data_IF_973706558045
#
_entry.id   IF_973706558045
#
_cell.length_a   1.000
_cell.length_b   1.000
_cell.length_c   1.000
_cell.angle_alpha   90.00
_cell.angle_beta   90.00
_cell.angle_gamma   90.00
#
_symmetry.space_group_name_H-M   'P 1'
#
loop_
_entity.id
_entity.type
_entity.pdbx_description
1 polymer ?
#
# COMPACT_ATOMS: atom_id res chain seq x y z
N UNK A 1 8.74 -29.27 -16.17
CA UNK A 1 8.80 -28.64 -15.86
C UNK A 1 9.17 -28.55 -15.86
N UNK A 2 8.62 -28.00 -15.57
CA UNK A 2 9.00 -27.90 -15.21
C UNK A 2 8.54 -27.03 -15.35
N UNK A 3 8.58 -27.07 -14.80
CA UNK A 3 8.93 -26.79 -15.02
C UNK A 3 9.07 -26.09 -14.84
N UNK A 4 8.92 -25.99 -14.45
CA UNK A 4 9.10 -25.40 -14.30
C UNK A 4 9.19 -24.84 -14.35
N UNK A 5 8.18 -24.39 -14.12
CA UNK A 5 8.65 -23.85 -13.59
C UNK A 5 8.71 -23.60 -12.82
N UNK A 6 9.01 -23.41 -13.13
CA UNK A 6 9.07 -22.64 -12.77
C UNK A 6 9.62 -22.19 -12.07
N UNK A 7 9.23 -21.99 -12.64
CA UNK A 7 10.22 -21.54 -12.55
C UNK A 7 10.60 -20.76 -12.43
N UNK A 8 10.63 -20.75 -11.97
CA UNK A 8 10.93 -20.16 -12.42
C UNK A 8 11.14 -19.52 -11.79
N UNK A 9 11.43 -18.94 -11.45
CA UNK A 9 11.08 -17.98 -10.96
C UNK A 9 11.64 -17.05 -10.72
N UNK A 10 11.74 -16.68 -11.33
CA UNK A 10 12.71 -15.72 -10.89
C UNK A 10 12.58 -14.76 -10.08
N UNK A 11 13.44 -14.44 -9.46
CA UNK A 11 13.57 -13.65 -8.74
C UNK A 11 13.42 -12.34 -9.00
N UNK A 12 13.05 -11.92 -9.94
CA UNK A 12 13.88 -10.54 -10.21
C UNK A 12 12.50 -10.26 -9.97
N UNK A 13 12.74 -9.33 -9.17
CA UNK A 13 11.71 -8.71 -9.13
C UNK A 13 11.31 -7.22 -10.02
N UNK A 14 11.68 -7.90 -10.91
CA UNK A 14 11.31 -6.80 -12.09
C UNK A 14 10.20 -6.35 -12.45
N UNK A 15 9.42 -6.76 -12.89
CA UNK A 15 8.35 -6.27 -12.85
C UNK A 15 6.71 -6.31 -12.15
N UNK A 16 6.98 -5.48 -11.67
CA UNK A 16 5.45 -5.39 -10.47
C UNK A 16 4.64 -4.68 -11.18
N UNK A 17 3.14 -5.72 -11.14
CA UNK A 17 2.28 -5.19 -11.63
C UNK A 17 1.34 -4.68 -10.48
N UNK A 18 1.19 -3.36 -10.11
CA UNK A 18 0.76 -2.52 -9.03
C UNK A 18 -0.73 -2.65 -8.89
N UNK A 19 -1.17 -2.56 -9.97
CA UNK A 19 -2.99 -2.79 -10.15
C UNK A 19 -3.75 -4.14 -9.76
N UNK A 20 -2.47 -5.30 -10.22
CA UNK A 20 -3.23 -6.51 -9.26
C UNK A 20 -2.58 -7.15 -8.14
N UNK A 21 -1.43 -6.01 -7.80
CA UNK A 21 -1.24 -6.41 -6.61
C UNK A 21 -2.39 -5.99 -5.53
N UNK A 22 -2.62 -4.30 -5.87
CA UNK A 22 -3.57 -3.35 -5.19
C UNK A 22 -4.88 -4.06 -5.37
N UNK A 23 -5.27 -5.17 -5.95
CA UNK A 23 -6.47 -5.45 -6.26
C UNK A 23 -6.93 -7.49 -5.14
N UNK A 24 -5.66 -7.66 -5.62
CA UNK A 24 -5.81 -8.67 -4.41
C UNK A 24 -4.99 -8.56 -3.11
N UNK A 25 -4.08 -8.08 -2.83
CA UNK A 25 -3.57 -7.18 -1.28
C UNK A 25 -3.84 -6.14 -0.82
N UNK A 26 -3.36 -5.29 -2.11
CA UNK A 26 -3.65 -3.81 -1.71
C UNK A 26 -5.10 -3.53 -0.87
N UNK A 27 -6.09 -3.64 -1.59
CA UNK A 27 -7.11 -2.98 -1.34
C UNK A 27 -8.22 -3.85 -0.21
N UNK A 28 -7.82 -5.15 0.25
CA UNK A 28 -8.74 -5.61 1.08
C UNK A 28 -8.24 -5.23 2.55
N UNK A 29 -6.91 -4.79 2.09
CA UNK A 29 -6.01 -4.42 3.85
C UNK A 29 -6.77 -2.85 4.31
N UNK A 30 -6.51 -1.77 2.85
CA UNK A 30 -6.94 -0.38 2.85
C UNK A 30 -7.90 -0.22 3.26
N UNK A 31 -9.44 -1.40 2.38
CA UNK A 31 -10.21 -0.82 2.60
C UNK A 31 -10.68 -1.13 4.18
N UNK A 32 -10.25 -2.41 4.83
CA UNK A 32 -10.42 -2.62 6.30
C UNK A 32 -9.79 -1.62 6.89
N UNK A 33 -8.77 -0.51 6.80
CA UNK A 33 -8.22 -0.12 7.82
C UNK A 33 -9.18 1.25 7.72
N UNK A 34 -9.29 1.92 6.59
CA UNK A 34 -9.57 2.89 6.32
C UNK A 34 -11.11 2.87 6.59
N UNK A 35 -11.75 2.16 6.68
CA UNK A 35 -12.96 1.90 7.27
C UNK A 35 -12.93 1.58 9.02
N UNK A 36 -12.51 1.39 9.54
CA UNK A 36 -11.93 1.83 10.90
C UNK A 36 -11.43 2.81 11.27
N UNK A 37 -10.52 3.24 10.62
CA UNK A 37 -10.35 4.50 10.84
C UNK A 37 -11.17 5.44 10.64
N UNK A 38 -11.74 5.71 9.55
CA UNK A 38 -13.17 6.75 9.60
C UNK A 38 -13.82 6.28 10.39
N UNK A 39 -14.22 5.36 11.01
CA UNK A 39 -15.30 5.33 12.39
C UNK A 39 -14.68 5.75 13.35
N UNK A 40 -13.48 5.92 13.52
CA UNK A 40 -12.68 6.49 14.78
C UNK A 40 -12.87 7.76 14.54
N UNK A 41 -12.81 8.65 13.36
CA UNK A 41 -12.62 9.82 13.21
C UNK A 41 -11.43 10.34 12.45
N UNK A 42 -11.17 9.40 11.90
CA UNK A 42 -9.63 9.63 11.55
C UNK A 42 -9.64 10.01 9.84
N UNK A 43 -9.15 10.59 8.85
CA UNK A 43 -9.05 10.88 7.21
C UNK A 43 -7.90 10.36 6.46
N UNK A 44 -7.01 9.88 7.39
CA UNK A 44 -5.66 9.87 6.90
C UNK A 44 -4.89 8.76 7.30
N UNK A 45 -3.99 8.28 6.51
CA UNK A 45 -2.76 7.34 7.22
C UNK A 45 -1.88 7.26 6.56
N UNK A 46 -0.64 6.80 6.68
CA UNK A 46 0.96 6.84 6.20
C UNK A 46 1.26 5.32 5.73
N UNK A 47 1.36 4.80 5.09
CA UNK A 47 2.38 3.86 4.65
C UNK A 47 4.20 3.87 4.40
N UNK A 48 4.70 3.40 5.21
CA UNK A 48 6.08 3.04 5.40
C UNK A 48 6.51 2.65 4.21
N UNK A 49 7.95 2.62 3.96
CA UNK A 49 8.78 2.50 2.54
C UNK A 49 8.50 0.84 2.88
N UNK A 50 8.48 0.17 4.18
CA UNK A 50 8.42 -1.16 3.93
C UNK A 50 7.10 -2.00 4.26
N UNK A 51 6.13 -1.09 3.89
CA UNK A 51 4.77 -1.55 3.47
C UNK A 51 3.95 -1.63 5.17
N UNK A 52 4.33 -1.10 6.09
CA UNK A 52 4.07 -0.86 7.35
C UNK A 52 2.50 0.89 7.13
N UNK A 53 1.85 -0.03 7.29
CA UNK A 53 0.59 1.26 7.90
C UNK A 53 0.11 1.95 8.99
N UNK A 54 1.03 3.11 9.24
CA UNK A 54 0.78 3.61 10.40
C UNK A 54 -0.13 4.96 10.78
N UNK A 55 -0.57 5.29 11.23
CA UNK A 55 -1.38 6.82 12.20
C UNK A 55 -0.37 7.63 12.78
N UNK A 56 -0.89 8.91 13.08
CA UNK A 56 -0.25 9.77 13.87
C UNK A 56 -1.54 10.27 14.53
N UNK A 57 -1.15 10.00 16.15
CA UNK A 57 -2.14 10.04 16.71
C UNK A 57 -1.57 10.60 18.15
N UNK A 58 -2.26 11.64 18.46
CA UNK A 58 -1.85 12.88 19.81
C UNK A 58 0.09 12.85 19.68
N UNK A 59 0.36 12.73 18.59
CA UNK A 59 1.81 13.01 18.25
C UNK A 59 2.64 11.69 18.53
N UNK A 60 2.08 11.04 18.41
CA UNK A 60 2.51 9.42 18.31
C UNK A 60 2.39 8.20 16.92
N UNK A 61 3.45 7.82 16.29
CA UNK A 61 3.42 7.27 15.48
C UNK A 61 2.70 6.04 16.20
N UNK A 62 1.27 5.21 15.79
CA UNK A 62 0.63 4.03 15.73
C UNK A 62 0.57 3.33 15.04
N UNK A 63 1.68 1.91 14.93
CA UNK A 63 1.01 1.22 13.65
C UNK A 63 0.10 0.17 13.77
N UNK A 64 -0.77 0.02 12.68
CA UNK A 64 -2.05 -0.68 12.46
C UNK A 64 -1.42 -2.28 11.75
N UNK A 65 -1.03 -2.31 10.46
CA UNK A 65 -0.64 -3.66 9.94
C UNK A 65 0.10 -3.29 8.94
N UNK A 66 1.08 -4.18 8.07
CA UNK A 66 2.11 -4.48 7.08
C UNK A 66 1.07 -4.94 5.86
N UNK A 67 1.49 -4.16 4.61
CA UNK A 67 1.00 -4.39 3.07
C UNK A 67 2.32 -5.36 3.06
N UNK A 68 1.35 -6.63 2.69
CA UNK A 68 2.57 -7.86 1.98
C UNK A 68 2.85 -7.88 0.55
N UNK A 69 3.90 -8.00 0.55
CA UNK A 69 4.55 -7.74 -0.94
C UNK A 69 4.47 -6.28 -1.31
N UNK A 70 4.46 -5.19 -0.65
CA UNK A 70 4.62 -3.99 -0.63
C UNK A 70 5.88 -3.54 -1.54
N UNK A 71 5.01 -2.73 -3.28
CA UNK A 71 5.69 -2.26 -4.27
C UNK A 71 7.10 -1.29 -3.37
N UNK A 72 8.10 -1.78 -4.45
CA UNK A 72 9.49 -0.62 -4.26
C UNK A 72 9.11 0.56 -4.79
N UNK A 73 10.02 1.20 -3.94
CA UNK A 73 9.74 3.03 -4.00
C UNK A 73 9.65 3.95 -6.13
N UNK A 74 9.71 3.12 -6.54
CA UNK A 74 9.97 3.02 -7.87
C UNK A 74 8.64 3.00 -8.54
N UNK A 75 7.93 1.95 -8.04
CA UNK A 75 6.27 1.99 -8.61
C UNK A 75 5.42 2.80 -7.74
N UNK A 76 6.16 3.71 -6.79
CA UNK A 76 5.25 4.03 -6.12
C UNK A 76 4.37 5.48 -7.09
N UNK A 77 4.98 5.72 -8.06
CA UNK A 77 4.20 6.71 -8.63
C UNK A 77 2.66 6.13 -9.89
N UNK A 78 2.92 5.06 -9.91
CA UNK A 78 1.54 3.97 -10.34
C UNK A 78 0.55 3.50 -9.55
N UNK A 79 1.58 3.79 -8.20
CA UNK A 79 0.16 2.97 -7.09
C UNK A 79 -0.19 4.25 -6.86
N UNK A 80 0.36 5.69 -6.87
CA UNK A 80 -0.82 6.70 -6.28
C UNK A 80 -1.63 6.75 -7.55
N UNK A 81 -1.28 6.46 -8.84
CA UNK A 81 -2.64 6.62 -9.83
C UNK A 81 -3.67 5.32 -9.40
N UNK A 82 -3.22 4.40 -8.90
CA UNK A 82 -4.74 3.33 -8.58
C UNK A 82 -5.17 3.54 -7.16
N UNK A 83 -4.11 4.27 -6.48
CA UNK A 83 -5.05 4.59 -5.06
C UNK A 83 -6.29 6.28 -6.01
N UNK A 84 -5.66 6.53 -6.34
CA UNK A 84 -6.64 7.73 -7.15
C UNK A 84 -7.80 7.38 -7.73
N UNK A 85 -7.68 6.05 -8.88
CA UNK A 85 -8.74 5.71 -9.44
C UNK A 85 -9.91 5.15 -8.32
N UNK A 86 -9.27 4.83 -7.28
CA UNK A 86 -10.29 4.40 -6.12
C UNK A 86 -10.62 5.21 -4.83
N UNK A 87 -10.48 6.48 -5.18
CA UNK A 87 -11.32 7.35 -5.08
C UNK A 87 -10.02 8.10 -3.75
N UNK A 88 -8.96 7.60 -3.78
CA UNK A 88 -8.22 7.88 -2.07
C UNK A 88 -6.95 9.03 -2.87
N UNK A 89 -6.67 9.88 -2.13
CA UNK A 89 -5.58 10.95 -2.13
C UNK A 89 -4.60 10.12 -1.64
N UNK A 90 -3.25 10.14 -2.80
CA UNK A 90 -2.01 9.77 -2.13
C UNK A 90 -0.82 10.65 -2.93
N UNK A 91 -0.39 10.97 -1.70
CA UNK A 91 1.38 11.62 -1.93
C UNK A 91 2.60 11.06 -1.27
N UNK A 92 3.53 11.34 -1.94
CA UNK A 92 4.88 10.96 -1.59
C UNK A 92 5.29 11.64 -0.84
N UNK A 93 5.57 11.60 0.30
CA UNK A 93 6.39 12.21 1.27
C UNK A 93 7.91 11.69 2.12
N UNK A 94 8.88 11.88 1.61
CA UNK A 94 10.26 11.38 1.68
C UNK A 94 9.99 9.89 1.29
N UNK A 95 9.99 9.15 2.21
CA UNK A 95 10.06 6.97 2.38
C UNK A 95 8.87 6.99 2.60
N UNK A 96 7.69 7.39 2.67
CA UNK A 96 6.43 7.42 3.21
C UNK A 96 5.20 7.52 1.54
N UNK A 97 4.47 6.92 1.96
CA UNK A 97 3.30 7.24 1.08
C UNK A 97 1.97 7.96 1.83
N UNK A 98 1.47 9.18 2.38
CA UNK A 98 0.23 9.41 2.67
C UNK A 98 -0.95 9.04 1.84
N UNK A 99 -2.27 8.66 2.10
CA UNK A 99 -3.01 8.38 1.71
C UNK A 99 -4.37 8.76 3.07
N UNK A 100 -5.05 9.71 2.12
CA UNK A 100 -6.26 10.35 2.76
C UNK A 100 -7.55 10.09 2.04
N UNK A 101 -8.50 10.00 2.62
CA UNK A 101 -10.20 10.39 2.48
C UNK A 101 -11.39 11.28 2.96
N UNK A 102 -12.37 11.31 2.33
CA UNK A 102 -13.11 12.23 3.30
C UNK A 102 -13.98 11.52 3.13
#
# INVERSE_FOLDING_TARGET
NAEDCEASIPKEPAVVDVKAWFDLVGRQILDKQITELHAQGHNKLTIKENGDIVINCQKKERFLCSLDAFPGKNYWQELICVLGDNELEAKIAGNTIQVSWI
#
